data_IF_398105631678
#
_entry.id   IF_398105631678
#
_cell.length_a   1.000
_cell.length_b   1.000
_cell.length_c   1.000
_cell.angle_alpha   90.00
_cell.angle_beta   90.00
_cell.angle_gamma   90.00
#
_symmetry.space_group_name_H-M   'P 1'
#
loop_
_entity.id
_entity.type
_entity.pdbx_description
1 polymer ?
#
# COMPACT_ATOMS: atom_id res chain seq x y z
N UNK A 1 -18.77 49.98 32.92
CA UNK A 1 -18.19 48.55 33.98
C UNK A 1 -17.87 47.63 32.55
N UNK A 2 -16.53 47.14 32.65
CA UNK A 2 -16.12 46.46 31.72
C UNK A 2 -15.25 45.50 32.17
N UNK A 3 -16.35 44.16 31.59
CA UNK A 3 -16.06 42.61 32.15
C UNK A 3 -15.21 41.86 31.13
N UNK A 4 -13.99 41.79 31.99
CA UNK A 4 -12.55 41.34 31.50
C UNK A 4 -12.73 39.83 31.42
N UNK A 5 -13.20 39.30 30.51
CA UNK A 5 -13.51 37.69 30.70
C UNK A 5 -11.55 37.48 30.00
N UNK A 6 -11.04 36.76 30.57
CA UNK A 6 -9.53 35.93 30.83
C UNK A 6 -10.02 34.43 29.90
N UNK A 7 -9.73 34.37 28.68
CA UNK A 7 -9.88 33.01 28.06
C UNK A 7 -8.64 32.15 28.63
N UNK A 8 -8.64 31.15 29.25
CA UNK A 8 -8.03 30.09 29.98
C UNK A 8 -7.01 29.16 28.84
N UNK A 9 -6.25 29.74 28.05
CA UNK A 9 -5.16 28.86 27.37
C UNK A 9 -5.25 27.35 28.22
N UNK A 10 -5.55 25.99 27.72
CA UNK A 10 -5.49 25.00 28.22
C UNK A 10 -4.25 24.31 27.29
N UNK A 11 -2.86 24.40 27.95
CA UNK A 11 -1.47 24.04 27.24
C UNK A 11 -1.73 22.48 27.58
N UNK A 12 -1.61 21.96 26.27
CA UNK A 12 -1.42 20.59 25.84
C UNK A 12 0.12 20.03 25.81
N UNK A 13 0.71 19.51 27.25
CA UNK A 13 1.90 18.83 26.96
C UNK A 13 2.23 17.99 26.34
N UNK A 14 2.58 18.44 25.21
CA UNK A 14 3.37 17.40 24.55
C UNK A 14 4.68 16.47 25.23
N UNK A 15 4.27 15.47 25.98
CA UNK A 15 5.81 14.61 26.04
C UNK A 15 6.18 14.02 25.01
N UNK A 16 7.65 14.58 24.80
CA UNK A 16 8.41 14.15 23.77
C UNK A 16 9.37 12.96 24.96
N UNK A 17 8.87 12.04 24.33
CA UNK A 17 9.94 10.63 24.33
C UNK A 17 11.18 11.04 23.55
N UNK A 18 12.09 11.28 24.32
CA UNK A 18 13.32 10.29 23.36
C UNK A 18 13.93 9.19 23.52
N UNK A 19 14.03 8.36 22.59
CA UNK A 19 14.00 6.97 22.40
C UNK A 19 15.60 7.21 21.98
N UNK A 20 16.70 6.63 22.90
CA UNK A 20 18.25 6.27 22.68
C UNK A 20 18.54 4.94 21.42
N UNK A 21 19.07 5.67 20.10
CA UNK A 21 18.91 4.61 19.25
C UNK A 21 20.20 3.88 19.92
N UNK A 22 20.65 2.63 19.80
CA UNK A 22 21.56 1.69 19.98
C UNK A 22 21.97 0.80 18.85
N UNK A 23 22.86 1.79 17.88
CA UNK A 23 24.11 0.74 17.13
C UNK A 23 24.49 -0.40 17.43
N UNK A 24 23.95 -1.87 16.69
CA UNK A 24 24.47 -2.58 16.70
C UNK A 24 24.97 -2.99 15.28
N UNK A 25 26.26 -3.08 15.20
CA UNK A 25 26.76 -3.56 14.19
C UNK A 25 27.33 -5.13 14.11
N UNK A 26 26.84 -6.14 13.73
CA UNK A 26 27.37 -7.32 13.73
C UNK A 26 27.42 -8.00 11.85
N UNK A 27 28.54 -8.01 11.53
CA UNK A 27 28.87 -8.66 10.12
C UNK A 27 29.07 -9.98 10.65
N UNK A 28 28.53 -10.79 9.50
CA UNK A 28 29.00 -12.51 9.78
C UNK A 28 28.59 -12.83 8.25
N UNK A 29 30.40 -12.88 7.86
CA UNK A 29 30.52 -13.63 6.17
C UNK A 29 30.16 -14.97 6.76
N UNK A 30 29.29 -15.78 5.47
CA UNK A 30 29.46 -16.75 5.40
C UNK A 30 29.31 -17.64 4.08
N UNK A 31 30.79 -17.50 3.49
CA UNK A 31 30.58 -18.76 2.56
C UNK A 31 30.35 -19.24 2.50
N UNK A 32 29.63 -20.02 0.99
CA UNK A 32 29.05 -21.16 0.86
C UNK A 32 29.35 -21.72 -0.47
N UNK A 33 29.70 -23.20 -0.22
CA UNK A 33 30.17 -23.96 -0.85
C UNK A 33 29.69 -24.32 -2.57
N UNK A 34 29.80 -24.07 -3.52
CA UNK A 34 29.06 -24.58 -5.15
C UNK A 34 29.55 -26.00 -5.32
N UNK A 35 28.39 -27.21 -4.94
CA UNK A 35 28.28 -28.23 -4.98
C UNK A 35 28.03 -28.37 -6.31
N UNK A 36 28.62 -29.06 -7.45
CA UNK A 36 27.76 -29.62 -8.87
C UNK A 36 27.53 -31.22 -8.25
N UNK A 37 26.05 -31.76 -8.52
CA UNK A 37 25.97 -33.06 -8.66
C UNK A 37 25.39 -33.26 -9.89
N UNK A 38 26.26 -33.93 -10.46
CA UNK A 38 26.41 -34.98 -11.69
C UNK A 38 24.77 -35.78 -11.37
N UNK A 39 24.24 -35.54 -12.65
CA UNK A 39 22.42 -36.47 -12.13
C UNK A 39 22.64 -37.64 -13.32
N UNK A 40 23.06 -38.90 -12.59
CA UNK A 40 22.76 -40.17 -13.25
C UNK A 40 21.06 -40.24 -13.73
N UNK A 41 20.92 -40.84 -15.01
CA UNK A 41 19.24 -41.07 -14.91
C UNK A 41 18.96 -42.52 -14.79
N UNK A 42 18.32 -43.39 -13.77
CA UNK A 42 18.09 -44.37 -13.75
C UNK A 42 16.84 -44.32 -13.53
N UNK A 43 15.92 -45.18 -14.98
CA UNK A 43 14.28 -45.18 -14.93
C UNK A 43 13.80 -45.91 -13.89
N UNK A 44 12.96 -45.44 -12.93
CA UNK A 44 11.68 -45.98 -12.11
C UNK A 44 10.21 -45.58 -12.06
N UNK A 45 9.59 -46.39 -13.21
CA UNK A 45 7.97 -45.67 -13.18
C UNK A 45 7.89 -45.55 -12.00
N UNK A 46 7.30 -44.12 -11.60
CA UNK A 46 6.98 -43.37 -10.30
C UNK A 46 5.14 -43.43 -10.67
N UNK A 47 4.46 -44.27 -10.03
CA UNK A 47 3.31 -44.16 -9.71
C UNK A 47 3.11 -42.19 -9.33
N UNK A 48 2.09 -41.85 -10.55
CA UNK A 48 1.46 -40.21 -9.79
C UNK A 48 1.06 -40.34 -8.73
N UNK A 49 1.76 -39.72 -7.70
CA UNK A 49 1.12 -39.02 -6.30
C UNK A 49 0.38 -38.29 -6.84
N UNK A 50 -1.02 -37.98 -5.92
CA UNK A 50 -2.07 -36.94 -6.42
C UNK A 50 -1.56 -35.94 -6.22
N UNK A 51 -1.60 -35.06 -7.20
CA UNK A 51 -1.23 -33.46 -7.49
C UNK A 51 -1.13 -32.51 -6.31
N UNK A 52 -0.49 -32.52 -6.02
CA UNK A 52 0.12 -31.18 -4.59
C UNK A 52 -0.34 -30.18 -5.72
N UNK A 53 -2.15 -29.17 -5.13
CA UNK A 53 -2.13 -28.31 -5.99
C UNK A 53 -0.86 -26.92 -6.44
N UNK A 54 -0.28 -26.99 -7.32
CA UNK A 54 0.44 -25.81 -7.41
C UNK A 54 0.29 -24.76 -6.65
N UNK A 55 1.03 -24.24 -5.45
CA UNK A 55 0.75 -22.83 -4.52
C UNK A 55 0.49 -21.93 -5.58
N UNK A 56 -0.91 -21.49 -5.16
CA UNK A 56 -1.01 -20.00 -6.57
C UNK A 56 0.48 -19.03 -6.90
N UNK A 57 0.78 -18.46 -7.38
CA UNK A 57 1.97 -17.59 -7.20
C UNK A 57 1.85 -16.33 -5.91
N UNK A 58 2.72 -16.69 -5.56
CA UNK A 58 2.78 -15.28 -4.40
C UNK A 58 2.62 -13.86 -5.06
N UNK A 59 2.31 -13.00 -4.06
CA UNK A 59 1.90 -11.32 -4.52
C UNK A 59 3.40 -11.38 -4.64
N UNK A 60 3.96 -10.79 -5.94
CA UNK A 60 5.18 -10.29 -5.94
C UNK A 60 5.15 -8.58 -6.65
N UNK A 61 6.48 -8.20 -6.60
CA UNK A 61 6.68 -6.92 -7.55
C UNK A 61 5.32 -6.93 -8.53
N UNK A 62 5.42 -7.62 -9.57
CA UNK A 62 4.57 -7.52 -10.62
C UNK A 62 2.91 -7.18 -10.47
N UNK A 63 2.35 -7.59 -9.27
CA UNK A 63 0.99 -7.48 -8.76
C UNK A 63 1.03 -5.65 -8.38
N UNK A 64 2.10 -5.00 -8.65
CA UNK A 64 2.06 -3.86 -8.14
C UNK A 64 2.20 -2.72 -9.35
N UNK A 65 2.09 -1.86 -9.25
CA UNK A 65 1.88 -0.95 -10.21
C UNK A 65 3.33 -0.58 -10.81
N UNK A 66 3.76 -0.50 -12.36
CA UNK A 66 5.03 -0.33 -12.61
C UNK A 66 4.97 0.93 -13.60
N UNK A 67 6.27 0.71 -13.85
CA UNK A 67 6.40 2.45 -14.87
C UNK A 67 5.47 2.53 -15.77
N UNK A 68 5.24 1.32 -16.88
CA UNK A 68 4.44 1.79 -18.24
C UNK A 68 2.82 2.05 -17.86
N UNK A 69 2.08 1.81 -16.35
CA UNK A 69 1.35 2.43 -16.25
C UNK A 69 1.36 3.91 -15.87
N UNK A 70 1.96 4.44 -16.35
CA UNK A 70 2.09 6.12 -16.08
C UNK A 70 1.73 6.78 -17.07
N UNK A 71 1.74 5.65 -17.98
CA UNK A 71 1.84 6.50 -19.48
C UNK A 71 1.01 8.08 -19.94
N UNK A 72 0.21 8.23 -19.24
CA UNK A 72 -0.41 9.54 -18.99
C UNK A 72 -0.15 10.03 -17.68
N UNK A 73 0.72 10.25 -16.61
CA UNK A 73 0.93 10.63 -15.29
C UNK A 73 2.31 11.07 -15.45
N UNK A 74 2.17 11.50 -14.03
CA UNK A 74 3.84 11.85 -13.96
C UNK A 74 5.00 10.98 -14.29
N UNK A 75 6.14 11.41 -14.67
CA UNK A 75 7.21 10.54 -15.04
C UNK A 75 7.95 10.13 -14.10
N UNK A 76 7.93 8.65 -13.69
CA UNK A 76 8.78 7.91 -12.38
C UNK A 76 10.27 8.32 -12.96
N UNK A 77 10.74 8.35 -11.97
CA UNK A 77 12.37 8.57 -11.74
C UNK A 77 12.82 7.96 -10.35
N UNK A 78 12.31 7.18 -9.78
CA UNK A 78 12.53 6.30 -8.94
C UNK A 78 11.36 5.40 -8.20
N UNK A 79 12.10 4.28 -7.74
CA UNK A 79 11.00 3.14 -7.49
C UNK A 79 12.00 2.48 -5.90
N UNK A 80 11.17 2.20 -5.14
CA UNK A 80 11.75 1.12 -3.90
C UNK A 80 10.56 -0.01 -3.86
N UNK A 81 11.03 -1.28 -3.41
CA UNK A 81 10.10 -2.11 -3.82
C UNK A 81 10.79 -3.04 -2.29
N UNK A 82 9.50 -3.67 -1.48
CA UNK A 82 9.55 -3.82 -0.53
C UNK A 82 8.45 -5.19 -0.44
N UNK A 83 8.96 -6.19 0.30
CA UNK A 83 7.92 -7.85 0.30
C UNK A 83 7.83 -8.04 1.98
N UNK A 84 7.76 -7.17 2.36
CA UNK A 84 7.83 -7.12 4.47
C UNK A 84 6.37 -6.98 4.81
N UNK A 85 5.75 -6.05 4.21
CA UNK A 85 4.17 -5.20 4.62
C UNK A 85 4.14 -4.35 5.62
N UNK A 86 5.96 -3.75 5.57
CA UNK A 86 6.14 -2.86 6.26
C UNK A 86 6.07 -1.29 6.24
N UNK A 87 5.89 -1.17 4.71
CA UNK A 87 5.72 0.18 4.03
C UNK A 87 4.01 0.90 5.17
N UNK A 88 4.43 2.04 5.56
CA UNK A 88 3.19 2.63 5.61
C UNK A 88 1.95 2.33 4.43
N UNK A 89 0.50 2.94 5.31
CA UNK A 89 0.12 2.69 4.09
C UNK A 89 -0.58 3.81 3.54
N UNK A 90 -1.09 4.89 3.82
CA UNK A 90 -0.98 6.14 3.80
C UNK A 90 -0.90 7.08 4.68
N UNK A 91 -1.00 8.37 3.82
CA UNK A 91 -0.81 9.89 4.97
C UNK A 91 -1.95 9.69 6.25
N UNK A 92 -3.33 9.18 6.19
CA UNK A 92 -4.29 9.64 7.27
C UNK A 92 -3.86 7.88 7.83
N UNK A 93 -3.55 6.91 7.60
CA UNK A 93 -3.68 5.71 8.66
C UNK A 93 -1.94 5.77 9.50
N UNK A 94 -1.34 6.75 9.67
CA UNK A 94 -0.49 7.50 10.53
C UNK A 94 0.51 6.41 10.43
N UNK A 95 0.83 5.56 11.18
CA UNK A 95 2.60 4.27 11.03
C UNK A 95 1.82 3.08 10.90
N UNK A 96 0.72 3.06 10.79
CA UNK A 96 -0.11 1.50 10.10
C UNK A 96 0.81 0.94 9.23
N UNK A 97 0.53 0.14 9.19
CA UNK A 97 1.26 -0.84 8.23
C UNK A 97 -0.09 -1.74 7.36
N UNK A 98 0.76 -2.59 5.86
CA UNK A 98 0.06 -4.27 5.87
C UNK A 98 -0.14 -4.65 6.91
N UNK A 99 1.19 -5.06 7.43
CA UNK A 99 1.56 -5.98 8.16
C UNK A 99 0.99 -5.87 9.94
N UNK A 100 0.97 -4.44 10.59
CA UNK A 100 0.33 -4.57 11.57
C UNK A 100 -1.40 -4.71 11.62
N UNK A 101 -1.69 -4.38 10.06
CA UNK A 101 -3.37 -4.53 9.99
C UNK A 101 -3.69 -5.76 9.41
N UNK A 102 -2.92 -6.59 8.99
CA UNK A 102 -3.35 -8.12 8.71
C UNK A 102 -2.92 -8.77 10.26
N UNK A 103 -2.19 -8.44 11.31
CA UNK A 103 -1.28 -8.94 12.32
C UNK A 103 -0.60 -9.78 12.23
N UNK A 104 -0.07 -10.14 10.68
CA UNK A 104 1.15 -10.78 10.77
C UNK A 104 0.41 -12.20 9.94
N UNK A 105 -0.88 -12.27 9.36
CA UNK A 105 -1.67 -13.29 9.07
C UNK A 105 -1.52 -13.30 7.72
N UNK A 106 -1.09 -12.70 6.60
CA UNK A 106 -1.13 -12.62 5.40
C UNK A 106 -0.22 -13.91 4.73
N UNK A 107 -0.07 -14.56 3.49
CA UNK A 107 0.61 -14.90 3.31
C UNK A 107 1.21 -14.76 2.42
N UNK A 108 1.28 -13.92 1.37
CA UNK A 108 2.22 -12.43 1.08
C UNK A 108 1.80 -11.16 0.96
N UNK A 109 3.61 -10.48 0.90
CA UNK A 109 3.02 -8.84 0.96
C UNK A 109 4.21 -8.28 -0.07
N UNK A 110 3.77 -7.06 -0.57
CA UNK A 110 4.17 -6.43 -1.72
C UNK A 110 4.08 -5.19 -1.84
N UNK A 111 4.78 -4.18 -1.62
CA UNK A 111 4.59 -2.67 -1.80
C UNK A 111 5.62 -2.11 -3.05
N UNK A 112 5.61 -0.66 -3.33
CA UNK A 112 6.19 -0.10 -4.47
C UNK A 112 5.93 1.26 -4.07
N UNK A 113 6.71 1.84 -3.38
CA UNK A 113 7.11 3.77 -3.65
C UNK A 113 7.66 4.16 -4.95
N UNK A 114 6.69 4.88 -5.82
CA UNK A 114 7.61 5.59 -6.93
C UNK A 114 7.82 7.39 -6.50
N UNK A 115 8.83 7.53 -6.96
CA UNK A 115 9.27 8.97 -6.99
C UNK A 115 8.94 9.70 -8.53
N UNK A 116 8.17 10.48 -8.59
CA UNK A 116 8.32 11.66 -9.54
C UNK A 116 9.09 12.90 -9.65
N UNK A 117 9.08 13.29 -10.95
CA UNK A 117 9.87 14.49 -11.47
C UNK A 117 9.09 15.47 -10.87
N UNK A 118 7.62 15.45 -10.28
CA UNK A 118 6.68 16.40 -10.32
C UNK A 118 7.03 16.91 -8.30
N UNK A 119 7.90 16.05 -7.66
CA UNK A 119 8.10 16.02 -6.39
C UNK A 119 7.01 15.35 -5.73
N UNK A 120 5.72 14.70 -6.67
CA UNK A 120 5.47 13.73 -6.38
C UNK A 120 5.78 12.47 -5.84
N UNK A 121 4.38 11.24 -5.51
CA UNK A 121 4.95 10.15 -5.01
C UNK A 121 3.58 9.31 -5.43
N UNK A 122 3.61 7.91 -5.63
CA UNK A 122 2.86 6.79 -5.52
C UNK A 122 3.44 6.00 -4.28
N UNK A 123 2.43 5.36 -3.31
CA UNK A 123 2.57 4.61 -2.56
C UNK A 123 1.19 3.32 -2.91
N UNK A 124 2.49 1.93 -3.40
CA UNK A 124 0.98 1.02 -3.24
C UNK A 124 1.57 0.04 -2.28
N UNK A 125 0.43 -0.42 -1.37
CA UNK A 125 1.01 -1.52 -0.47
C UNK A 125 -0.50 -2.84 -0.90
N UNK A 126 0.38 -4.33 -0.80
CA UNK A 126 -0.70 -5.53 -0.86
C UNK A 126 -0.62 -6.29 -0.10
N UNK A 127 -1.77 -7.64 0.06
CA UNK A 127 -1.68 -8.06 0.94
C UNK A 127 -2.72 -9.22 0.23
N UNK A 128 -1.71 -10.67 0.45
CA UNK A 128 -2.68 -11.65 -0.10
C UNK A 128 -3.03 -12.55 1.52
N UNK A 129 -4.58 -12.44 1.55
CA UNK A 129 -5.12 -13.00 2.49
C UNK A 129 -5.27 -14.64 2.44
N UNK A 130 -4.93 -15.19 3.55
CA UNK A 130 -4.96 -16.93 3.45
C UNK A 130 -6.93 -17.12 3.09
N UNK A 131 -7.91 -16.74 2.95
CA UNK A 131 -9.01 -16.22 2.62
C UNK A 131 -9.74 -15.76 2.13
N UNK A 132 -10.65 -15.53 1.32
CA UNK A 132 -11.62 -14.60 0.89
C UNK A 132 -12.78 -14.07 2.11
N UNK A 133 -12.73 -14.31 3.39
CA UNK A 133 -13.43 -13.93 4.47
C UNK A 133 -12.23 -13.36 5.19
N UNK A 134 -11.21 -12.99 5.01
CA UNK A 134 -9.90 -12.27 6.05
C UNK A 134 -9.88 -11.26 4.99
N UNK A 135 -9.73 -11.46 3.54
CA UNK A 135 -9.42 -10.46 2.36
C UNK A 135 -10.89 -9.33 2.71
N UNK A 136 -12.03 -9.92 3.00
CA UNK A 136 -13.16 -9.06 3.11
C UNK A 136 -12.62 -8.47 4.23
N UNK A 137 -12.42 -8.27 5.54
CA UNK A 137 -12.36 -8.16 6.27
C UNK A 137 -11.29 -7.18 6.75
N UNK A 138 -10.06 -7.30 5.80
CA UNK A 138 -8.70 -6.66 5.83
C UNK A 138 -9.44 -4.99 4.96
N UNK A 139 -10.16 -5.61 3.69
CA UNK A 139 -10.48 -4.54 2.92
C UNK A 139 -11.66 -3.52 3.36
N UNK A 140 -12.39 -3.94 4.73
CA UNK A 140 -13.11 -3.01 5.04
C UNK A 140 -12.47 -2.33 6.20
N UNK A 141 -11.40 -2.43 6.43
CA UNK A 141 -10.21 -1.68 7.74
C UNK A 141 -9.25 -0.93 7.28
N UNK A 142 -9.13 -1.26 5.70
CA UNK A 142 -8.66 -0.07 4.32
C UNK A 142 -9.53 0.56 4.59
N UNK A 143 -10.84 0.82 4.22
CA UNK A 143 -11.89 1.64 3.74
C UNK A 143 -12.23 2.36 5.19
N UNK A 144 -11.83 1.78 6.34
CA UNK A 144 -12.23 2.57 7.67
C UNK A 144 -11.14 3.51 7.94
N UNK A 145 -10.05 2.85 7.54
CA UNK A 145 -9.31 4.18 7.17
C UNK A 145 -8.74 5.15 6.90
N UNK A 146 -9.04 4.88 5.28
CA UNK A 146 -9.35 6.24 4.45
C UNK A 146 -10.49 7.03 4.66
N UNK A 147 -11.40 6.79 5.50
CA UNK A 147 -12.36 7.25 5.59
C UNK A 147 -12.67 7.98 6.90
N UNK A 148 -11.54 7.51 7.34
CA UNK A 148 -11.43 8.42 8.81
C UNK A 148 -10.69 9.62 8.53
N UNK A 149 -9.88 10.01 7.41
CA UNK A 149 -9.48 11.49 6.99
C UNK A 149 -10.60 12.43 6.03
N UNK A 150 -12.06 11.67 5.92
CA UNK A 150 -12.91 12.60 5.39
C UNK A 150 -13.39 13.74 5.95
N UNK A 151 -13.10 13.38 7.29
CA UNK A 151 -14.30 14.43 8.30
C UNK A 151 -13.12 15.31 8.76
N UNK A 152 -12.07 15.56 8.08
CA UNK A 152 -11.19 16.96 8.71
C UNK A 152 -11.65 18.45 8.68
N UNK A 153 -11.01 18.97 9.63
CA UNK A 153 -10.94 20.20 9.49
C UNK A 153 -11.37 21.12 8.25
N UNK A 154 -11.56 22.50 8.01
CA UNK A 154 -11.38 23.32 6.77
C UNK A 154 -9.87 23.77 7.35
N UNK A 155 -9.15 24.01 5.94
CA UNK A 155 -7.74 24.11 6.02
C UNK A 155 -6.65 22.84 5.84
N UNK A 156 -7.29 21.99 6.30
CA UNK A 156 -6.81 20.83 5.96
C UNK A 156 -6.67 19.85 5.00
N UNK A 157 -5.84 18.81 4.85
CA UNK A 157 -5.77 17.40 3.97
C UNK A 157 -6.85 16.80 4.38
N UNK A 158 -7.82 16.22 2.79
CA UNK A 158 -8.69 15.67 3.28
C UNK A 158 -8.98 14.41 2.05
N UNK A 159 -9.74 13.55 2.35
CA UNK A 159 -10.39 12.76 1.18
C UNK A 159 -11.63 12.93 1.00
N UNK A 160 -11.96 13.04 -0.61
CA UNK A 160 -13.24 13.36 -0.66
C UNK A 160 -13.79 11.95 -0.68
N UNK A 161 -15.48 12.35 -1.31
CA UNK A 161 -16.63 11.27 -1.66
C UNK A 161 -15.60 9.58 -2.19
N UNK A 162 -16.44 8.80 -2.15
CA UNK A 162 -15.98 7.61 -2.57
C UNK A 162 -16.63 7.67 -3.51
N UNK A 163 -15.86 6.69 -4.68
CA UNK A 163 -16.21 6.36 -5.64
C UNK A 163 -15.83 5.03 -5.99
N UNK A 164 -16.44 4.38 -7.08
CA UNK A 164 -16.58 2.60 -7.40
C UNK A 164 -15.92 2.53 -8.72
N UNK A 165 -15.05 1.45 -9.20
CA UNK A 165 -14.69 1.33 -10.25
C UNK A 165 -14.67 -0.13 -9.78
N UNK A 166 -15.33 -1.24 -10.77
CA UNK A 166 -15.29 -2.64 -11.24
C UNK A 166 -15.20 -2.61 -12.51
N UNK A 167 -13.87 -3.94 -12.45
CA UNK A 167 -13.34 -3.94 -13.62
C UNK A 167 -13.10 -5.79 -12.93
N UNK A 168 -12.94 -6.79 -14.63
CA UNK A 168 -12.77 -7.98 -14.94
C UNK A 168 -11.78 -8.46 -13.93
N UNK A 169 -11.83 -9.29 -12.55
CA UNK A 169 -11.24 -9.91 -11.47
C UNK A 169 -11.35 -8.95 -10.40
N UNK A 170 -11.78 -7.87 -10.07
CA UNK A 170 -11.61 -7.11 -8.90
C UNK A 170 -12.76 -5.96 -8.80
N UNK A 171 -12.76 -5.13 -7.65
CA UNK A 171 -13.00 -3.97 -7.07
C UNK A 171 -12.13 -2.91 -6.77
N UNK A 172 -12.47 -1.75 -6.36
CA UNK A 172 -11.94 -0.44 -5.96
C UNK A 172 -12.63 0.26 -5.37
N UNK A 173 -12.15 0.69 -4.22
CA UNK A 173 -12.94 2.08 -3.62
C UNK A 173 -12.04 3.06 -4.03
N UNK A 174 -11.80 4.70 -4.64
CA UNK A 174 -11.25 5.30 -4.44
C UNK A 174 -11.89 6.92 -4.39
N UNK A 175 -10.84 7.49 -3.66
CA UNK A 175 -11.00 8.73 -3.47
C UNK A 175 -10.37 9.95 -3.95
N UNK A 176 -10.79 11.07 -3.88
CA UNK A 176 -9.90 12.15 -4.21
C UNK A 176 -9.09 12.82 -3.38
N UNK A 177 -7.76 13.26 -3.15
CA UNK A 177 -7.49 14.42 -2.43
C UNK A 177 -7.72 15.49 -2.69
N UNK A 178 -7.40 15.91 -1.47
CA UNK A 178 -8.15 17.86 -1.68
C UNK A 178 -6.66 18.11 -0.32
N UNK A 179 -6.30 19.38 -0.91
CA UNK A 179 -5.43 20.07 0.16
C UNK A 179 -6.15 20.86 0.93
N UNK A 180 -5.35 21.67 1.80
CA UNK A 180 -6.26 22.95 2.64
C UNK A 180 -7.12 23.61 1.71
N UNK A 181 -6.49 24.07 0.72
CA UNK A 181 -7.06 24.90 -0.29
C UNK A 181 -8.53 24.47 -0.92
N UNK A 182 -8.55 23.28 -0.76
CA UNK A 182 -9.94 22.45 -1.45
C UNK A 182 -9.41 21.79 -3.01
N UNK A 183 -8.20 22.04 -3.34
CA UNK A 183 -7.98 21.97 -5.21
C UNK A 183 -7.25 20.28 -4.65
N UNK A 184 -7.82 19.99 -5.38
CA UNK A 184 -7.13 18.28 -6.07
C UNK A 184 -5.85 18.41 -5.76
N UNK A 185 -4.88 17.15 -5.37
CA UNK A 185 -3.91 17.11 -4.91
C UNK A 185 -3.49 15.30 -4.81
N UNK A 186 -4.04 14.64 -5.22
CA UNK A 186 -3.71 13.21 -5.73
C UNK A 186 -5.49 12.67 -5.41
N UNK A 187 -4.77 11.18 -4.30
CA UNK A 187 -6.33 10.25 -4.80
C UNK A 187 -5.72 8.90 -4.20
N UNK A 188 -6.75 8.33 -3.31
CA UNK A 188 -6.21 7.21 -2.94
C UNK A 188 -7.09 5.92 -2.91
N UNK A 189 -7.23 4.66 -3.35
CA UNK A 189 -8.13 3.16 -3.48
C UNK A 189 -7.50 2.64 -2.49
N UNK A 190 -8.73 1.38 -2.14
CA UNK A 190 -8.49 0.23 -1.81
C UNK A 190 -9.02 -0.59 -2.60
N UNK A 191 -8.18 -1.50 -3.16
CA UNK A 191 -8.36 -2.45 -4.05
C UNK A 191 -8.58 -3.82 -3.26
N UNK A 192 -9.38 -4.63 -4.33
CA UNK A 192 -9.78 -5.90 -3.92
C UNK A 192 -9.42 -7.27 -5.42
N UNK A 193 -9.03 -7.74 -5.04
CA UNK A 193 -9.48 -9.02 -6.39
C UNK A 193 -8.90 -10.77 -5.59
N UNK A 194 -9.69 -11.22 -6.17
CA UNK A 194 -10.19 -12.36 -4.64
C UNK A 194 -9.45 -12.42 -3.47
N UNK A 195 -8.30 -13.22 -2.66
CA UNK A 195 -7.75 -13.24 -1.63
C UNK A 195 -6.89 -12.19 -1.43
N UNK A 196 -6.72 -10.98 -2.80
CA UNK A 196 -5.46 -9.99 -2.74
C UNK A 196 -6.17 -8.88 -2.23
N UNK A 197 -5.76 -8.18 -1.22
CA UNK A 197 -6.15 -6.53 -0.97
C UNK A 197 -4.89 -5.62 -0.98
N UNK A 198 -5.14 -4.52 -1.29
CA UNK A 198 -4.20 -3.08 -1.27
C UNK A 198 -4.98 -1.94 -1.27
N UNK A 199 -3.81 -1.06 -0.89
CA UNK A 199 -4.42 0.27 -0.86
C UNK A 199 -3.09 1.11 -2.15
N UNK A 200 -3.47 1.91 -2.69
CA UNK A 200 -2.63 2.51 -3.55
C UNK A 200 -2.91 4.08 -3.06
N UNK A 201 -1.92 4.88 -2.93
CA UNK A 201 -2.21 6.48 -2.58
C UNK A 201 -1.04 7.30 -3.92
N UNK A 202 -1.97 8.01 -4.58
CA UNK A 202 -1.01 8.99 -5.21
C UNK A 202 -0.95 10.63 -4.40
N UNK A 203 0.40 11.22 -4.55
CA UNK A 203 0.42 12.45 -3.86
C UNK A 203 0.93 13.26 -4.70
N UNK A 204 0.23 14.28 -5.42
CA UNK A 204 0.50 15.25 -6.95
C UNK A 204 0.40 16.43 -6.24
N UNK A 205 1.81 17.04 -6.41
CA UNK A 205 1.57 18.47 -6.00
C UNK A 205 1.30 19.50 -7.37
N UNK A 206 1.12 18.65 -9.07
CA UNK A 206 1.42 19.51 -9.90
C UNK A 206 -0.22 19.49 -10.88
N UNK A 207 -0.84 19.25 -9.85
CA UNK A 207 -2.44 19.08 -10.60
C UNK A 207 -3.17 17.68 -10.90
N UNK A 208 -3.69 16.84 -9.76
CA UNK A 208 -4.32 15.99 -9.81
C UNK A 208 -5.74 16.52 -10.56
N UNK A 209 -5.81 15.73 -11.98
CA UNK A 209 -7.08 15.69 -12.45
C UNK A 209 -7.50 14.27 -12.41
N UNK A 210 -9.03 14.34 -11.73
CA UNK A 210 -9.61 13.19 -11.48
C UNK A 210 -9.59 11.71 -12.14
N UNK A 211 -9.84 12.41 -13.33
CA UNK A 211 -9.24 10.78 -14.50
C UNK A 211 -7.84 10.13 -14.26
N UNK A 212 -6.98 10.98 -14.01
CA UNK A 212 -5.53 10.51 -13.50
C UNK A 212 -5.52 9.39 -12.56
N UNK A 213 -6.04 9.79 -11.37
CA UNK A 213 -6.48 8.94 -10.25
C UNK A 213 -7.48 7.64 -10.46
N UNK A 214 -8.26 7.91 -11.52
CA UNK A 214 -9.19 6.73 -11.76
C UNK A 214 -7.86 5.96 -12.85
N UNK A 215 -7.64 6.33 -14.00
CA UNK A 215 -6.69 5.24 -14.57
C UNK A 215 -5.30 4.99 -14.08
N UNK A 216 -5.18 5.20 -12.88
CA UNK A 216 -4.07 4.79 -11.95
C UNK A 216 -4.76 3.52 -11.07
N UNK A 217 -5.91 3.99 -10.53
CA UNK A 217 -6.77 3.04 -9.86
C UNK A 217 -6.82 1.63 -11.16
N UNK A 218 -7.41 1.91 -12.28
CA UNK A 218 -7.39 0.88 -13.39
C UNK A 218 -6.39 -0.26 -13.20
N UNK A 219 -4.64 0.34 -13.20
CA UNK A 219 -4.23 -0.01 -13.71
C UNK A 219 -3.85 -0.99 -12.39
N UNK A 220 -3.79 -0.23 -11.22
CA UNK A 220 -3.11 -0.79 -10.12
C UNK A 220 -4.15 -2.17 -9.92
N UNK A 221 -5.44 -2.12 -9.47
CA UNK A 221 -6.44 -3.31 -9.79
C UNK A 221 -5.95 -4.03 -10.46
N UNK A 222 -5.96 -4.07 -12.11
CA UNK A 222 -5.41 -4.99 -13.17
C UNK A 222 -4.13 -5.75 -12.64
N UNK A 223 -3.36 -4.43 -12.16
CA UNK A 223 -2.12 -5.84 -11.66
C UNK A 223 -2.22 -6.36 -10.36
N UNK A 224 -3.32 -5.84 -9.97
CA UNK A 224 -3.73 -7.08 -8.18
C UNK A 224 -4.12 -8.35 -8.98
N UNK A 225 -4.81 -8.16 -9.68
CA UNK A 225 -6.10 -9.36 -10.44
C UNK A 225 -5.20 -10.40 -10.98
N UNK A 226 -3.69 -10.03 -11.40
CA UNK A 226 -2.68 -11.14 -12.22
C UNK A 226 -2.02 -12.28 -11.85
#
# INVERSE_FOLDING_TARGET
>A
MTENRSVQQTSVRRRNRLAAVACFAAAVITAGVVGTQSATADGAARTAAPGTAAAAPGLGSTGLVQSEDFRRGPNPVGATVALDGRQGLSACSGEETMRGLTKDRATAYASVTWTFDTEGALNETAANAPTRAAADTWEKQLVALVQACQDEPAGHWYYGAAHTLTAPGGTARWYLSYNGDGVVSGGAAVLRSGTRVGVVELVDRSTGTPGRVEDLVGAALKRLSS
#
